data_IF_846117639815
#
_entry.id   IF_846117639815
#
_cell.length_a   1.000
_cell.length_b   1.000
_cell.length_c   1.000
_cell.angle_alpha   90.00
_cell.angle_beta   90.00
_cell.angle_gamma   90.00
#
_symmetry.space_group_name_H-M   'P 1'
#
loop_
_entity.id
_entity.type
_entity.pdbx_description
1 polymer ?
#
# COMPACT_ATOMS: atom_id res chain seq x y z
N UNK A 1 4.79 9.54 29.60
CA UNK A 1 6.30 7.99 29.05
C UNK A 1 6.19 7.38 27.78
N UNK A 2 6.43 8.12 26.70
CA UNK A 2 5.96 7.53 25.60
C UNK A 2 7.35 6.48 25.39
N UNK A 3 6.87 5.17 25.91
CA UNK A 3 7.93 3.87 24.88
C UNK A 3 8.66 4.76 24.06
N UNK A 4 10.33 3.95 23.83
CA UNK A 4 11.08 4.17 23.06
C UNK A 4 11.54 2.95 22.17
N UNK A 5 11.49 2.10 21.14
CA UNK A 5 11.51 1.72 20.63
C UNK A 5 13.07 1.30 19.77
N UNK A 6 13.24 0.39 19.71
CA UNK A 6 14.83 -0.30 18.63
C UNK A 6 14.05 -0.23 17.42
N UNK A 7 14.87 -0.26 16.44
CA UNK A 7 14.09 -0.11 15.02
C UNK A 7 13.79 -1.49 14.90
N UNK A 8 14.26 -3.09 15.31
CA UNK A 8 13.84 -4.06 15.04
C UNK A 8 12.32 -4.21 15.96
N UNK A 9 12.37 -3.48 17.31
CA UNK A 9 11.27 -3.46 17.62
C UNK A 9 9.99 -2.60 16.96
N UNK A 10 10.15 -1.66 16.55
CA UNK A 10 9.61 -0.60 15.57
C UNK A 10 8.99 -1.59 14.42
N UNK A 11 9.87 -2.13 14.01
CA UNK A 11 9.35 -2.95 12.44
C UNK A 11 8.82 -4.07 12.91
N UNK A 12 8.82 -4.78 13.93
CA UNK A 12 7.90 -6.20 15.18
C UNK A 12 6.52 -5.94 15.08
N UNK A 13 6.14 -4.35 15.59
CA UNK A 13 4.85 -3.89 16.16
C UNK A 13 4.69 -3.13 15.02
N UNK A 14 4.86 -2.74 13.63
CA UNK A 14 3.99 -2.05 12.79
C UNK A 14 3.70 -3.46 11.87
N UNK A 15 4.93 -4.56 11.60
CA UNK A 15 4.54 -6.03 10.79
C UNK A 15 3.28 -6.62 11.70
N UNK A 16 2.94 -6.65 12.78
CA UNK A 16 1.88 -7.13 13.70
C UNK A 16 0.67 -5.99 13.32
N UNK A 17 0.90 -4.90 13.63
CA UNK A 17 -0.46 -3.82 13.28
C UNK A 17 -1.05 -4.32 11.95
N UNK A 18 0.25 -4.29 10.72
CA UNK A 18 0.09 -4.84 9.51
C UNK A 18 -0.60 -6.19 9.26
N UNK A 19 -0.25 -7.17 9.53
CA UNK A 19 -1.13 -8.37 9.87
C UNK A 19 -2.48 -8.27 10.30
N UNK A 20 -2.81 -8.09 11.57
CA UNK A 20 -4.10 -7.22 11.77
C UNK A 20 -5.10 -6.73 11.29
N UNK A 21 -4.58 -5.81 10.20
CA UNK A 21 -5.46 -4.60 9.79
C UNK A 21 -5.40 -5.43 8.06
N UNK A 22 -4.98 -6.64 7.77
CA UNK A 22 -4.39 -7.00 6.47
C UNK A 22 -4.18 -6.11 5.79
N UNK A 23 -3.37 -5.30 5.76
CA UNK A 23 -2.59 -4.32 4.78
C UNK A 23 -1.83 -4.79 4.07
N UNK A 24 -1.85 -5.31 2.88
CA UNK A 24 -1.35 -5.52 1.35
C UNK A 24 -0.84 -4.47 0.94
N UNK A 25 0.19 -4.24 0.00
CA UNK A 25 0.75 -3.83 -0.86
C UNK A 25 -0.27 -3.38 -2.11
N UNK A 26 -0.39 -2.89 -2.83
CA UNK A 26 -1.48 -3.07 -4.10
C UNK A 26 -0.26 -3.90 -5.23
N UNK A 27 0.67 -3.02 -5.30
CA UNK A 27 1.47 -3.56 -6.40
C UNK A 27 2.85 -4.60 -5.95
N UNK A 28 3.95 -5.36 -6.04
CA UNK A 28 4.66 -5.75 -5.64
C UNK A 28 5.86 -5.07 -5.71
N UNK A 29 5.98 -3.64 -6.03
CA UNK A 29 6.86 -2.42 -5.36
C UNK A 29 7.62 -2.55 -4.46
N UNK A 30 6.22 -2.79 -3.18
CA UNK A 30 6.80 -2.52 -1.82
C UNK A 30 6.89 -3.94 -1.54
N UNK A 31 7.90 -4.11 -0.74
CA UNK A 31 7.95 -5.62 0.41
C UNK A 31 6.47 -6.14 1.20
N UNK A 32 6.38 -7.27 0.78
CA UNK A 32 5.63 -8.06 1.77
C UNK A 32 5.50 -7.50 3.18
N UNK A 33 6.65 -8.02 3.93
CA UNK A 33 6.69 -7.52 5.34
C UNK A 33 7.60 -5.99 5.50
N UNK A 34 7.11 -5.43 6.40
CA UNK A 34 8.26 -4.37 6.94
C UNK A 34 9.47 -4.89 7.76
N UNK A 35 10.23 -4.25 7.24
CA UNK A 35 11.73 -4.59 8.23
C UNK A 35 12.84 -3.27 8.30
N UNK A 36 14.02 -3.98 8.97
CA UNK A 36 14.56 -2.66 9.40
C UNK A 36 15.28 -1.66 8.46
N UNK A 37 15.63 -2.85 7.35
CA UNK A 37 16.05 -2.18 5.99
C UNK A 37 15.42 -1.47 5.42
N UNK A 38 14.06 -1.54 5.44
CA UNK A 38 12.59 -1.04 4.75
C UNK A 38 12.38 0.58 6.20
N UNK A 39 12.58 0.17 7.01
CA UNK A 39 13.04 1.63 7.64
C UNK A 39 14.03 2.56 7.74
N UNK A 40 15.35 1.94 7.49
CA UNK A 40 16.42 2.67 7.32
C UNK A 40 15.94 3.45 6.05
N UNK A 41 15.80 2.00 4.92
CA UNK A 41 15.64 3.23 3.41
C UNK A 41 14.37 3.85 3.56
N UNK A 42 13.24 3.92 4.37
CA UNK A 42 12.51 5.37 4.64
C UNK A 42 12.78 6.42 5.00
N UNK A 43 13.98 6.16 6.05
CA UNK A 43 14.91 7.17 6.50
C UNK A 43 15.70 7.99 5.67
N UNK A 44 16.06 7.72 5.12
CA UNK A 44 17.12 7.94 4.09
C UNK A 44 16.10 8.99 3.02
N UNK A 45 14.81 8.36 2.48
CA UNK A 45 14.00 9.28 1.72
C UNK A 45 13.68 10.23 2.70
N UNK A 46 13.30 10.55 4.25
CA UNK A 46 13.07 11.43 4.33
C UNK A 46 11.13 11.32 4.76
N UNK A 47 10.81 10.16 4.98
CA UNK A 47 9.13 9.86 4.68
C UNK A 47 9.08 9.30 6.29
N UNK A 48 10.43 8.96 6.89
CA UNK A 48 10.18 8.98 8.40
C UNK A 48 10.98 9.80 9.05
N UNK A 49 10.37 10.23 10.20
CA UNK A 49 11.34 10.98 11.46
C UNK A 49 12.76 10.47 11.86
N UNK A 50 13.83 11.17 11.78
CA UNK A 50 15.34 10.88 12.69
C UNK A 50 14.64 10.45 14.31
N UNK A 51 15.90 9.12 14.57
CA UNK A 51 15.09 9.12 16.26
C UNK A 51 15.64 10.22 16.64
N UNK A 52 14.73 10.10 18.15
CA UNK A 52 14.65 11.60 18.95
C UNK A 52 16.01 11.03 19.84
N UNK A 53 16.28 10.23 20.11
CA UNK A 53 17.98 10.06 20.56
C UNK A 53 18.73 8.88 19.56
N UNK A 54 20.09 9.66 19.71
CA UNK A 54 21.18 8.88 18.97
C UNK A 54 21.59 7.31 19.41
N UNK A 55 20.73 7.31 20.70
CA UNK A 55 21.31 5.39 20.68
C UNK A 55 20.51 4.49 19.97
N UNK A 56 20.63 3.34 20.38
CA UNK A 56 19.95 1.98 19.65
C UNK A 56 18.18 1.97 19.90
N UNK A 57 17.38 2.84 20.70
CA UNK A 57 16.51 3.01 21.45
C UNK A 57 16.06 4.22 21.15
N UNK A 58 15.86 4.78 19.93
CA UNK A 58 14.90 6.07 19.38
C UNK A 58 14.07 6.72 18.51
N UNK A 59 13.22 5.75 18.61
CA UNK A 59 11.27 5.55 18.10
C UNK A 59 10.68 5.62 18.71
N UNK A 60 9.70 6.22 18.85
CA UNK A 60 8.73 6.90 19.61
C UNK A 60 6.91 6.52 18.72
N UNK A 61 6.05 7.02 19.44
CA UNK A 61 4.76 6.64 18.74
C UNK A 61 5.03 7.38 17.40
N UNK A 62 5.39 8.68 16.99
CA UNK A 62 5.15 9.37 16.06
C UNK A 62 6.05 8.24 14.87
N UNK A 63 6.79 7.38 14.86
CA UNK A 63 7.78 6.61 14.18
C UNK A 63 6.29 5.85 13.28
N UNK A 64 6.30 5.03 14.50
CA UNK A 64 5.12 3.90 14.06
C UNK A 64 3.62 4.59 13.57
N UNK A 65 3.16 5.31 13.65
CA UNK A 65 1.92 6.14 13.04
C UNK A 65 2.80 6.00 11.49
N UNK A 66 3.74 7.20 11.11
CA UNK A 66 4.52 7.52 10.41
C UNK A 66 3.98 6.27 9.19
N UNK A 67 5.25 4.99 9.79
CA UNK A 67 5.06 3.79 8.82
C UNK A 67 3.94 2.84 8.95
N UNK A 68 3.09 2.98 9.32
CA UNK A 68 1.43 2.46 9.40
C UNK A 68 0.82 3.44 7.95
N UNK A 69 0.94 4.75 8.17
CA UNK A 69 0.53 5.61 7.11
C UNK A 69 1.47 5.30 5.47
N UNK A 70 2.38 5.07 5.78
CA UNK A 70 3.54 4.80 4.43
C UNK A 70 2.44 3.45 3.93
N UNK A 71 2.33 2.53 5.19
CA UNK A 71 1.98 0.61 4.56
C UNK A 71 0.54 1.34 3.92
N UNK A 72 -0.40 1.99 4.77
CA UNK A 72 -1.88 2.13 4.30
C UNK A 72 -1.48 2.83 2.44
N UNK A 73 -0.83 3.67 2.68
CA UNK A 73 -0.77 4.56 1.20
C UNK A 73 0.17 3.78 0.18
N UNK A 74 0.57 3.21 0.48
CA UNK A 74 1.00 1.95 -0.45
C UNK A 74 0.29 0.75 -0.93
N UNK A 75 -0.70 0.94 0.17
CA UNK A 75 -1.76 -0.34 -0.39
C UNK A 75 -2.71 0.30 -1.10
N UNK A 76 -2.72 1.58 -1.60
CA UNK A 76 -3.84 2.32 -2.47
C UNK A 76 -2.34 2.70 -3.59
N UNK A 77 -1.28 2.07 -3.76
CA UNK A 77 -0.55 2.48 -5.09
C UNK A 77 0.05 3.56 -5.24
N UNK A 78 0.17 4.20 -4.24
CA UNK A 78 0.64 5.89 -4.68
C UNK A 78 2.12 4.75 -4.26
N UNK A 79 2.89 6.11 -5.09
CA UNK A 79 4.40 6.19 -5.38
C UNK A 79 4.78 6.35 -4.05
N UNK A 80 6.43 6.19 -3.39
CA UNK A 80 6.97 6.86 -2.18
C UNK A 80 6.90 8.01 -2.03
N UNK A 81 7.09 9.17 -3.93
CA UNK A 81 7.06 10.45 -3.58
C UNK A 81 5.93 11.24 -3.36
N UNK A 82 4.69 10.60 -3.51
CA UNK A 82 3.86 11.01 -3.49
C UNK A 82 3.28 11.00 -1.89
N UNK A 83 4.12 9.83 -1.13
CA UNK A 83 3.35 9.43 0.09
C UNK A 83 4.16 10.30 0.66
N UNK A 84 5.42 10.75 0.87
CA UNK A 84 6.17 11.76 1.26
C UNK A 84 5.85 13.21 1.66
N UNK A 85 4.84 13.48 0.17
CA UNK A 85 5.11 14.96 0.38
C UNK A 85 2.91 14.77 1.01
N UNK A 86 2.36 13.84 0.72
CA UNK A 86 1.50 14.02 2.15
C UNK A 86 1.91 13.48 3.67
N UNK A 87 3.11 12.95 3.82
CA UNK A 87 2.96 12.46 5.15
C UNK A 87 3.99 13.78 5.65
N UNK A 88 4.48 14.86 5.25
CA UNK A 88 5.74 15.64 5.56
C UNK A 88 5.26 16.54 6.46
N UNK A 89 5.91 16.62 7.50
CA UNK A 89 5.78 18.18 8.32
C UNK A 89 4.33 17.22 8.78
N UNK A 90 3.57 16.31 8.96
CA UNK A 90 2.78 15.90 10.05
C UNK A 90 2.98 15.83 11.52
N UNK A 91 1.89 16.11 12.53
CA UNK A 91 2.44 15.98 13.93
C UNK A 91 1.73 14.13 14.08
N UNK A 92 1.89 13.79 15.49
CA UNK A 92 1.11 12.67 15.65
C UNK A 92 -0.18 12.14 15.31
N UNK A 93 -1.14 14.47 15.73
CA UNK A 93 -2.47 14.28 15.80
C UNK A 93 -3.24 13.73 14.54
N UNK A 94 -2.74 14.65 13.35
CA UNK A 94 -2.70 14.74 12.20
C UNK A 94 -2.59 13.88 11.32
N UNK A 95 -1.34 12.69 11.52
CA UNK A 95 -1.14 11.30 11.30
C UNK A 95 -2.16 10.25 12.01
N UNK A 96 -2.54 10.27 13.12
CA UNK A 96 -3.67 9.62 13.64
C UNK A 96 -4.85 10.17 12.97
N UNK A 97 -5.21 11.33 12.25
CA UNK A 97 -6.47 11.61 12.00
C UNK A 97 -6.67 11.18 10.50
N UNK A 98 -5.35 10.96 10.05
CA UNK A 98 -5.22 10.59 8.39
C UNK A 98 -5.57 8.66 8.27
N UNK A 99 -5.16 8.04 9.35
CA UNK A 99 -5.19 6.55 9.78
C UNK A 99 -6.32 6.61 10.33
N UNK A 100 -7.62 7.57 11.13
CA UNK A 100 -8.75 6.59 11.34
C UNK A 100 -9.76 6.95 9.85
N UNK A 101 -9.26 8.03 8.89
CA UNK A 101 -9.82 8.49 7.94
C UNK A 101 -9.53 7.12 7.13
N UNK A 102 -8.63 6.98 6.72
CA UNK A 102 -7.98 5.79 5.77
C UNK A 102 -8.78 4.46 6.32
N UNK A 103 -8.48 3.95 7.43
CA UNK A 103 -9.38 2.64 8.11
C UNK A 103 -10.51 3.03 7.81
N UNK A 104 -11.58 3.92 7.99
CA UNK A 104 -12.58 4.11 7.24
C UNK A 104 -13.38 3.93 5.92
N UNK A 105 -12.37 4.36 5.24
CA UNK A 105 -12.09 4.47 3.85
C UNK A 105 -11.61 2.63 3.02
N UNK A 106 -10.86 2.43 3.68
CA UNK A 106 -10.59 1.16 3.56
C UNK A 106 -10.94 -0.41 4.07
N UNK A 107 -11.51 -0.44 4.85
CA UNK A 107 -11.90 -1.34 5.92
C UNK A 107 -12.81 -2.26 5.35
N UNK A 108 -12.99 -2.49 3.74
CA UNK A 108 -13.45 -3.56 2.81
C UNK A 108 -13.28 -3.86 1.60
N UNK A 109 -12.18 -3.13 1.27
CA UNK A 109 -11.23 -3.58 -0.32
C UNK A 109 -9.95 -4.27 0.47
N UNK A 110 -10.51 -5.60 0.41
CA UNK A 110 -9.11 -6.79 -0.08
C UNK A 110 -8.30 -6.25 -1.52
N UNK A 111 -7.67 -6.26 -1.36
CA UNK A 111 -6.54 -6.12 -2.67
C UNK A 111 -6.77 -7.25 -3.40
N UNK A 112 -7.42 -6.62 -4.53
CA UNK A 112 -7.76 -7.59 -5.72
C UNK A 112 -7.08 -8.76 -5.89
N UNK A 113 -5.60 -8.94 -5.52
CA UNK A 113 -4.48 -9.21 -6.17
C UNK A 113 -4.07 -10.69 -5.41
N UNK A 114 -5.17 -10.28 -4.04
CA UNK A 114 -4.70 -11.64 -2.95
C UNK A 114 -5.39 -12.63 -3.36
N UNK A 115 -6.30 -12.86 -4.66
CA UNK A 115 -6.75 -14.13 -4.65
C UNK A 115 -6.15 -15.00 -5.92
N UNK A 116 -5.17 -14.22 -6.62
CA UNK A 116 -4.08 -14.69 -7.91
C UNK A 116 -3.56 -16.24 -7.21
N UNK A 117 -4.02 -17.09 -7.94
CA UNK A 117 -2.72 -18.20 -7.69
C UNK A 117 -2.06 -18.54 -8.85
N UNK A 118 -0.29 -18.12 -8.53
CA UNK A 118 0.63 -18.61 -9.51
C UNK A 118 0.77 -20.18 -9.89
N UNK A 119 0.26 -20.68 -9.63
CA UNK A 119 0.68 -22.10 -10.09
C UNK A 119 0.07 -22.92 -11.24
N UNK A 120 -0.74 -21.71 -11.64
CA UNK A 120 -1.69 -22.27 -12.84
C UNK A 120 -1.12 -21.68 -14.22
N UNK A 121 -0.30 -22.91 -15.15
CA UNK A 121 0.18 -22.61 -16.65
C UNK A 121 -0.65 -21.05 -16.53
N UNK A 122 0.16 -20.06 -17.40
CA UNK A 122 -0.61 -18.74 -17.54
C UNK A 122 -0.26 -18.80 -18.94
N UNK A 123 -2.12 -18.43 -19.36
CA UNK A 123 -2.82 -18.25 -20.80
C UNK A 123 -2.82 -16.65 -20.78
N UNK A 124 -1.92 -15.78 -21.23
CA UNK A 124 -2.27 -14.55 -21.65
C UNK A 124 -3.65 -14.06 -23.15
N UNK A 125 -4.46 -13.82 -23.07
CA UNK A 125 -5.53 -13.17 -23.81
C UNK A 125 -5.48 -12.17 -23.96
N UNK A 126 -5.72 -11.51 -24.93
CA UNK A 126 -5.91 -10.10 -25.41
C UNK A 126 -7.10 -9.80 -25.94
N UNK A 127 -8.03 -9.22 -25.27
CA UNK A 127 -9.13 -8.23 -25.92
C UNK A 127 -8.89 -7.32 -26.15
N UNK A 128 -9.18 -6.29 -27.87
CA UNK A 128 -9.58 -4.99 -27.41
C UNK A 128 -10.62 -4.51 -27.09
N UNK A 129 -10.93 -3.31 -26.72
CA UNK A 129 -11.43 -2.42 -26.11
C UNK A 129 -11.29 -1.31 -26.98
N UNK A 130 -12.52 -0.17 -27.29
CA UNK A 130 -12.42 1.35 -27.49
C UNK A 130 -10.94 1.86 -27.33
N UNK A 131 -11.01 2.47 -28.19
CA UNK A 131 -10.41 3.96 -28.82
C UNK A 131 -8.85 3.37 -28.26
N UNK A 132 -7.67 1.76 -28.86
CA UNK A 132 -6.81 1.73 -28.77
C UNK A 132 -6.49 1.05 -27.05
N UNK A 133 -7.30 0.93 -26.21
CA UNK A 133 -7.11 -0.01 -25.23
C UNK A 133 -7.53 -1.50 -25.24
N UNK A 134 -7.25 -2.05 -24.41
CA UNK A 134 -6.58 -3.66 -24.57
C UNK A 134 -7.08 -4.33 -22.98
N UNK A 135 -8.13 -4.90 -23.11
CA UNK A 135 -8.30 -6.08 -21.56
C UNK A 135 -7.43 -7.36 -21.82
N UNK A 136 -6.22 -7.44 -20.96
CA UNK A 136 -5.74 -8.36 -20.57
C UNK A 136 -5.97 -9.14 -19.53
N UNK A 137 -6.02 -10.36 -20.33
CA UNK A 137 -6.51 -11.21 -18.88
C UNK A 137 -5.82 -12.61 -18.95
N UNK A 138 -5.35 -12.80 -17.63
CA UNK A 138 -4.51 -14.03 -17.27
C UNK A 138 -4.62 -15.48 -17.37
N UNK A 139 -6.07 -15.60 -17.35
CA UNK A 139 -5.95 -17.01 -17.13
C UNK A 139 -7.14 -17.65 -18.21
N UNK A 140 -6.71 -17.09 -19.50
CA UNK A 140 -6.85 -17.51 -21.05
C UNK A 140 -8.64 -17.45 -21.05
N UNK A 141 -9.11 -17.41 -20.22
CA UNK A 141 -10.72 -17.32 -19.75
C UNK A 141 -11.63 -15.73 -20.58
N UNK A 142 -11.90 -15.30 -21.51
CA UNK A 142 -12.31 -14.01 -22.13
C UNK A 142 -14.07 -13.79 -20.80
N UNK A 143 -13.46 -12.63 -20.56
CA UNK A 143 -14.93 -12.24 -19.94
C UNK A 143 -16.12 -12.25 -20.75
N UNK A 144 -17.34 -12.75 -20.27
CA UNK A 144 -18.88 -12.68 -20.96
C UNK A 144 -18.98 -11.57 -21.99
N UNK A 145 -19.37 -11.89 -23.30
CA UNK A 145 -19.63 -10.82 -24.07
C UNK A 145 -20.20 -9.35 -23.55
N UNK A 146 -21.42 -9.97 -22.99
CA UNK A 146 -21.84 -8.78 -22.21
C UNK A 146 -21.51 -7.49 -21.35
N UNK A 147 -20.46 -8.15 -20.62
CA UNK A 147 -19.51 -7.71 -19.78
C UNK A 147 -18.95 -6.86 -20.39
N UNK A 148 -18.00 -7.57 -21.57
CA UNK A 148 -17.02 -6.17 -22.54
C UNK A 148 -18.02 -5.45 -23.19
N UNK A 149 -19.11 -5.37 -23.91
CA UNK A 149 -20.31 -4.74 -23.75
C UNK A 149 -20.32 -3.52 -23.22
N UNK A 150 -20.58 -3.42 -21.70
CA UNK A 150 -20.74 -2.61 -20.92
C UNK A 150 -19.45 -2.13 -20.24
N UNK A 151 -18.45 -2.83 -20.29
CA UNK A 151 -17.15 -2.11 -20.23
C UNK A 151 -16.63 -0.89 -21.31
N UNK A 152 -17.10 -1.52 -22.44
CA UNK A 152 -16.69 -0.78 -23.74
C UNK A 152 -17.81 0.94 -23.98
N UNK A 153 -19.02 0.20 -23.48
CA UNK A 153 -20.20 1.26 -23.28
C UNK A 153 -19.61 2.71 -22.27
N UNK A 154 -19.09 2.35 -20.95
CA UNK A 154 -18.19 3.02 -20.04
C UNK A 154 -17.47 4.04 -20.42
N UNK A 155 -16.23 3.24 -21.29
CA UNK A 155 -15.16 3.81 -21.72
C UNK A 155 -15.40 4.76 -23.02
N UNK A 156 -16.65 4.32 -23.57
CA UNK A 156 -17.31 5.14 -24.58
C UNK A 156 -17.93 6.51 -23.98
N UNK A 157 -18.14 6.28 -23.24
CA UNK A 157 -19.27 8.00 -22.33
C UNK A 157 -17.94 8.39 -21.43
N UNK A 158 -16.92 8.23 -21.40
CA UNK A 158 -15.94 8.75 -20.35
C UNK A 158 -14.87 9.86 -21.46
N UNK A 159 -15.23 9.56 -22.68
CA UNK A 159 -14.54 10.51 -23.69
C UNK A 159 -15.09 11.89 -24.26
#
# INVERSE_FOLDING_TARGET
>A
MSKSLSIEELAAEVQEWVQAHRVVPANGQAAEAISERNIRYYRTLGLVDPPLSGGQRGFGEKHKLQLIGIRLLQAHGLPLRRIRELLFGLDERKLRELLHRGAREFGGATPATAGLDFSRPEQWNVTPLVDGFLLVSRSGEPLPPATLRKINDLLKTSI
#
